data_IF_558670664906
#
_entry.id   IF_558670664906
#
_cell.length_a   1.000
_cell.length_b   1.000
_cell.length_c   1.000
_cell.angle_alpha   90.00
_cell.angle_beta   90.00
_cell.angle_gamma   90.00
#
_symmetry.space_group_name_H-M   'P 1'
#
loop_
_entity.id
_entity.type
_entity.pdbx_description
1 polymer ?
#
# COMPACT_ATOMS: atom_id res chain seq x y z
N UNK A 1 30.44 9.84 0.75
CA UNK A 1 29.98 9.95 1.62
C UNK A 1 28.03 10.54 1.50
N UNK A 2 28.53 11.56 0.58
CA UNK A 2 27.10 12.19 0.70
C UNK A 2 26.28 11.09 0.06
N UNK A 3 27.04 11.07 -0.96
CA UNK A 3 26.04 10.33 -2.42
C UNK A 3 25.65 8.88 -1.60
N UNK A 4 26.20 8.29 -0.90
CA UNK A 4 25.95 6.94 -0.31
C UNK A 4 24.75 6.89 0.36
N UNK A 5 24.45 7.92 0.91
CA UNK A 5 23.23 8.37 2.08
C UNK A 5 21.95 8.34 0.88
N UNK A 6 22.53 9.70 0.14
CA UNK A 6 21.43 9.87 -0.85
C UNK A 6 20.74 8.69 -1.61
N UNK A 7 22.09 7.54 -2.37
CA UNK A 7 21.34 6.26 -2.72
C UNK A 7 20.46 5.50 -1.93
N UNK A 8 20.96 5.52 -0.75
CA UNK A 8 20.10 4.28 -0.10
C UNK A 8 18.72 5.12 0.67
N UNK A 9 18.61 6.50 0.69
CA UNK A 9 17.24 6.99 0.17
C UNK A 9 16.42 6.40 -1.04
N UNK A 10 17.21 5.99 -1.86
CA UNK A 10 16.64 6.10 -3.32
C UNK A 10 16.31 4.28 -3.36
N UNK A 11 17.33 3.78 -2.90
CA UNK A 11 16.97 2.67 -2.91
C UNK A 11 15.95 2.13 -2.05
N UNK A 12 15.68 2.80 -0.95
CA UNK A 12 14.17 2.84 -0.26
C UNK A 12 12.76 2.58 -0.85
N UNK A 13 12.74 3.87 -2.08
CA UNK A 13 11.97 3.83 -3.01
C UNK A 13 11.39 2.90 -3.78
N UNK A 14 10.43 2.69 -4.26
CA UNK A 14 9.97 1.08 -5.03
C UNK A 14 9.00 1.71 -5.97
N UNK A 15 9.51 1.25 -7.09
CA UNK A 15 8.18 1.18 -8.57
C UNK A 15 7.50 0.35 -8.79
N UNK A 16 6.39 1.18 -9.11
CA UNK A 16 5.26 0.01 -9.25
C UNK A 16 5.80 -1.48 -10.11
N UNK A 17 6.61 -1.65 -10.35
CA UNK A 17 6.68 -3.39 -10.59
C UNK A 17 7.51 -3.76 -9.72
N UNK A 18 8.28 -3.30 -8.68
CA UNK A 18 8.95 -3.83 -7.65
C UNK A 18 8.06 -4.27 -6.54
N UNK A 19 6.87 -3.28 -6.55
CA UNK A 19 5.71 -3.40 -5.80
C UNK A 19 5.20 -4.82 -5.89
N UNK A 20 4.54 -4.61 -7.33
CA UNK A 20 4.26 -5.94 -7.75
C UNK A 20 4.82 -7.03 -7.45
N UNK A 21 6.39 -7.33 -7.54
CA UNK A 21 7.04 -8.60 -7.12
C UNK A 21 7.00 -9.30 -5.94
N UNK A 22 6.06 -7.72 -4.81
CA UNK A 22 5.96 -8.69 -3.70
C UNK A 22 5.11 -9.71 -3.50
N UNK A 23 4.29 -9.78 -2.08
CA UNK A 23 3.95 -11.28 -1.94
C UNK A 23 2.31 -10.33 -0.84
N UNK A 24 2.56 -9.68 0.20
CA UNK A 24 1.71 -9.68 1.18
C UNK A 24 1.37 -7.97 1.06
N UNK A 25 -0.13 -8.00 0.77
CA UNK A 25 -0.64 -6.50 0.11
C UNK A 25 -1.33 -6.30 1.78
N UNK A 26 -1.30 -4.97 2.11
CA UNK A 26 -2.53 -4.67 3.26
C UNK A 26 -3.26 -3.25 2.45
N UNK A 27 -4.53 -3.41 2.17
CA UNK A 27 -5.36 -2.54 1.43
C UNK A 27 -6.23 -1.99 2.84
N UNK A 28 -6.34 -0.78 2.83
CA UNK A 28 -7.15 -0.16 3.19
C UNK A 28 -7.97 0.82 2.83
N UNK A 29 -9.26 0.70 3.26
CA UNK A 29 -10.74 0.68 2.07
C UNK A 29 -11.64 -0.22 2.52
N UNK A 30 -12.81 -0.11 1.99
CA UNK A 30 -13.88 -0.34 2.03
C UNK A 30 -14.07 -1.49 0.86
N UNK A 31 -13.15 -2.59 1.28
CA UNK A 31 -13.13 -3.99 0.24
C UNK A 31 -14.16 -4.97 0.41
N UNK A 32 -15.38 -4.63 1.02
CA UNK A 32 -17.10 -5.04 1.14
C UNK A 32 -17.84 -4.61 0.38
N UNK A 33 -17.63 -3.38 -0.31
CA UNK A 33 -18.53 -2.84 -1.02
C UNK A 33 -17.79 -3.02 -2.25
N UNK A 34 -18.67 -4.09 -3.42
CA UNK A 34 -18.56 -4.51 -4.55
C UNK A 34 -18.13 -3.20 -5.77
N UNK A 35 -18.17 -1.99 -6.00
CA UNK A 35 -18.58 -0.94 -6.41
C UNK A 35 -17.58 -0.32 -6.23
N UNK A 36 -16.73 -0.07 -5.20
CA UNK A 36 -15.45 0.45 -4.28
C UNK A 36 -14.14 -0.14 -4.91
N UNK A 37 -13.18 0.72 -5.52
CA UNK A 37 -11.86 0.32 -5.47
C UNK A 37 -11.03 -0.66 -4.71
N UNK A 38 -11.28 -0.57 -3.72
CA UNK A 38 -10.60 -1.44 -2.68
C UNK A 38 -11.32 -2.56 -3.45
N UNK A 39 -12.34 -2.99 -3.19
CA UNK A 39 -13.03 -4.37 -3.58
C UNK A 39 -12.25 -4.51 -4.49
N UNK A 40 -11.89 -4.20 -5.86
CA UNK A 40 -11.65 -4.52 -6.73
C UNK A 40 -9.90 -4.92 -7.00
N UNK A 41 -9.46 -4.00 -6.02
CA UNK A 41 -8.04 -3.95 -5.91
C UNK A 41 -8.07 -5.56 -4.75
N UNK A 42 -8.41 -5.89 -4.26
CA UNK A 42 -8.73 -7.07 -3.45
C UNK A 42 -8.63 -8.25 -4.35
N UNK A 43 -9.92 -8.23 -5.08
CA UNK A 43 -10.01 -9.34 -5.79
C UNK A 43 -9.06 -9.71 -6.89
N UNK A 44 -8.61 -8.96 -7.01
CA UNK A 44 -7.50 -9.01 -8.25
C UNK A 44 -6.17 -9.34 -8.25
N UNK A 45 -6.24 -9.15 -6.54
CA UNK A 45 -4.85 -9.01 -5.89
C UNK A 45 -4.96 -11.07 -5.72
N UNK A 46 -5.85 -11.43 -5.25
CA UNK A 46 -6.46 -12.49 -4.94
C UNK A 46 -6.10 -13.58 -6.06
N UNK A 47 -6.95 -12.93 -7.00
CA UNK A 47 -7.05 -13.76 -8.73
C UNK A 47 -5.70 -14.32 -9.21
N UNK A 48 -4.46 -13.17 -8.80
CA UNK A 48 -3.38 -13.29 -8.91
C UNK A 48 -2.54 -14.04 -8.03
N UNK A 49 -2.87 -14.58 -6.98
CA UNK A 49 -1.91 -15.40 -5.94
C UNK A 49 -1.32 -14.93 -4.93
N UNK A 50 -1.66 -13.28 -4.39
CA UNK A 50 -1.03 -12.52 -3.49
C UNK A 50 -1.97 -12.56 -2.43
N UNK A 51 -1.02 -12.46 -1.18
CA UNK A 51 -1.80 -12.73 0.00
C UNK A 51 -2.47 -11.36 0.43
N UNK A 52 -3.48 -11.41 0.73
CA UNK A 52 -4.22 -9.80 0.54
C UNK A 52 -4.99 -9.93 2.28
N UNK A 53 -4.45 -8.58 3.03
CA UNK A 53 -5.33 -8.46 4.37
C UNK A 53 -6.08 -6.91 4.18
N UNK A 54 -7.30 -7.33 4.80
CA UNK A 54 -7.98 -5.97 4.37
C UNK A 54 -8.35 -4.97 5.60
N UNK A 55 -8.17 -3.90 5.86
CA UNK A 55 -8.29 -3.00 6.90
C UNK A 55 -9.24 -1.85 6.58
N UNK A 56 -10.08 -1.62 7.62
CA UNK A 56 -10.95 -0.75 7.73
C UNK A 56 -12.35 -1.12 7.77
N UNK A 57 -13.00 -1.89 6.64
CA UNK A 57 -14.13 -2.52 7.46
C UNK A 57 -14.07 -4.54 7.36
N UNK A 58 -12.90 -4.72 7.20
CA UNK A 58 -12.75 -5.74 7.75
C UNK A 58 -11.39 -5.90 8.85
N UNK A 59 -10.72 -5.74 9.04
CA UNK A 59 -9.91 -5.58 10.34
C UNK A 59 -10.03 -4.19 10.20
N UNK A 60 -9.99 -3.86 11.65
CA UNK A 60 -9.85 -2.31 12.18
C UNK A 60 -8.48 -1.70 12.10
N UNK A 61 -7.19 -2.42 12.21
CA UNK A 61 -6.28 -1.89 12.29
C UNK A 61 -4.87 -2.27 11.12
N UNK A 62 -3.84 -1.93 10.84
CA UNK A 62 -2.67 -2.65 10.38
C UNK A 62 -2.10 -3.36 10.96
N UNK A 63 -2.03 -3.14 12.73
CA UNK A 63 -1.96 -4.44 13.74
C UNK A 63 -2.37 -5.86 13.61
N UNK A 64 -3.50 -6.11 13.48
CA UNK A 64 -4.24 -6.98 13.70
C UNK A 64 -4.22 -7.87 12.83
N UNK A 65 -3.00 -7.53 11.87
CA UNK A 65 -2.78 -8.38 10.12
C UNK A 65 -1.88 -9.31 11.04
N UNK A 66 -1.83 -10.57 11.26
CA UNK A 66 -1.25 -11.50 11.86
C UNK A 66 0.09 -11.63 11.28
N UNK A 67 0.85 -11.80 10.36
CA UNK A 67 2.07 -11.77 9.62
C UNK A 67 2.42 -10.60 9.22
N UNK A 68 3.49 -10.72 8.33
CA UNK A 68 4.37 -9.24 7.76
C UNK A 68 3.76 -8.58 6.60
N UNK A 69 3.84 -7.74 6.86
CA UNK A 69 3.55 -6.45 5.65
C UNK A 69 4.44 -6.43 4.67
N UNK A 70 4.45 -6.58 3.65
CA UNK A 70 5.08 -6.16 2.32
C UNK A 70 4.53 -4.64 1.78
N UNK A 71 3.36 -4.58 1.09
CA UNK A 71 2.93 -3.22 0.92
C UNK A 71 1.53 -3.28 1.12
N UNK A 72 1.24 -1.75 1.67
CA UNK A 72 0.33 -0.98 1.70
C UNK A 72 -0.51 -0.11 1.08
N UNK A 73 -1.57 -1.01 0.31
CA UNK A 73 -2.27 -0.07 -0.45
C UNK A 73 -3.34 0.86 0.15
N UNK A 74 -3.18 2.13 -0.18
CA UNK A 74 -3.86 3.16 0.61
C UNK A 74 -5.22 3.39 -0.20
N UNK A 75 -6.55 2.90 -0.18
CA UNK A 75 -7.79 3.08 -0.89
C UNK A 75 -8.74 3.90 -0.12
N UNK A 76 -8.58 4.85 0.82
CA UNK A 76 -9.70 5.55 1.82
C UNK A 76 -9.10 6.74 1.89
N UNK A 77 -10.06 7.12 2.56
CA UNK A 77 -10.41 9.04 2.91
C UNK A 77 -8.93 9.34 3.26
N UNK A 78 -8.23 10.17 2.70
CA UNK A 78 -6.96 10.40 3.26
C UNK A 78 -6.94 10.49 4.66
N UNK A 79 -7.75 11.49 5.61
CA UNK A 79 -7.94 11.35 6.88
C UNK A 79 -7.38 10.29 7.90
N UNK A 80 -8.64 9.32 7.71
CA UNK A 80 -8.59 8.10 7.74
C UNK A 80 -7.78 6.84 7.68
N UNK A 81 -7.22 7.74 6.22
CA UNK A 81 -5.75 6.90 5.87
C UNK A 81 -4.92 6.93 6.73
N UNK A 82 -4.42 8.47 7.43
CA UNK A 82 -3.20 8.97 7.79
C UNK A 82 -3.63 8.41 9.42
N UNK A 83 -4.83 8.39 9.72
CA UNK A 83 -4.71 7.66 11.26
C UNK A 83 -4.48 6.55 11.31
N UNK A 84 -4.41 5.66 10.47
CA UNK A 84 -4.06 3.99 10.52
C UNK A 84 -2.59 4.49 10.22
N UNK A 85 -2.02 4.78 9.25
CA UNK A 85 -0.61 4.67 9.49
C UNK A 85 0.05 5.04 10.91
N UNK A 86 -0.65 6.40 11.33
CA UNK A 86 -0.14 6.84 12.65
C UNK A 86 -0.48 5.85 13.95
N UNK A 87 -1.36 5.08 13.98
CA UNK A 87 -1.37 3.82 14.94
C UNK A 87 -0.47 2.48 14.70
N UNK A 88 -0.06 2.52 12.93
CA UNK A 88 0.68 1.39 13.06
C UNK A 88 2.00 0.79 13.71
N UNK A 89 2.20 -0.39 14.07
CA UNK A 89 3.39 -0.48 14.51
C UNK A 89 3.93 -1.48 13.85
N UNK A 90 3.69 -1.94 12.83
CA UNK A 90 4.40 -3.13 12.00
C UNK A 90 4.88 -2.39 10.98
N UNK A 91 5.99 -3.05 10.70
CA UNK A 91 6.96 -2.27 9.38
C UNK A 91 6.57 -2.97 8.39
N UNK A 92 6.85 -2.36 6.95
CA UNK A 92 6.25 -2.68 5.88
C UNK A 92 7.21 -2.01 4.46
N UNK A 93 7.08 -2.16 4.02
CA UNK A 93 8.69 -2.17 2.69
C UNK A 93 7.95 -0.53 1.62
N UNK A 94 6.67 -0.65 1.41
CA UNK A 94 6.56 0.86 0.90
C UNK A 94 5.13 0.74 1.16
N UNK A 95 4.16 2.18 0.75
CA UNK A 95 2.65 2.46 0.75
C UNK A 95 2.34 3.04 -0.47
N UNK A 96 1.26 2.35 -1.02
CA UNK A 96 0.64 2.52 -2.37
C UNK A 96 -0.53 3.78 -2.13
N UNK A 97 -0.35 4.99 -2.32
CA UNK A 97 -1.50 5.94 -2.90
C UNK A 97 -2.31 5.70 -3.77
N UNK A 98 -3.31 5.22 -3.95
CA UNK A 98 -4.48 5.29 -4.65
C UNK A 98 -4.78 6.85 -5.16
N UNK A 99 -5.13 7.30 -6.41
CA UNK A 99 -6.02 8.21 -7.23
C UNK A 99 -6.97 8.76 -6.17
N UNK A 100 -6.66 10.14 -5.51
CA UNK A 100 -7.95 10.43 -4.55
C UNK A 100 -7.62 10.27 -3.01
N UNK A 101 -6.61 9.32 -2.90
CA UNK A 101 -6.42 8.96 -1.43
C UNK A 101 -5.14 9.86 -0.95
N UNK A 102 -4.49 10.85 -1.49
CA UNK A 102 -3.69 11.23 -1.18
C UNK A 102 -4.16 12.67 -0.79
N UNK A 103 -3.52 13.42 0.03
CA UNK A 103 -3.62 15.06 1.16
C UNK A 103 -2.46 15.41 1.09
N UNK A 104 -2.03 16.79 0.90
CA UNK A 104 -1.04 17.19 1.56
C UNK A 104 -0.51 16.81 2.87
N UNK A 105 -1.23 16.88 3.94
CA UNK A 105 -1.12 16.22 5.31
C UNK A 105 -0.48 14.72 5.41
N UNK A 106 -1.18 13.88 4.67
CA UNK A 106 -0.37 12.78 4.62
C UNK A 106 0.52 12.58 4.00
N UNK A 107 0.77 13.31 2.97
CA UNK A 107 2.57 13.03 2.32
C UNK A 107 3.49 13.54 3.00
N UNK A 108 2.98 15.30 3.64
CA UNK A 108 4.05 15.54 4.91
C UNK A 108 4.52 14.57 6.05
N UNK A 109 3.41 14.02 6.32
CA UNK A 109 3.84 12.90 6.86
C UNK A 109 4.48 11.94 7.08
N UNK A 110 4.11 11.31 5.85
CA UNK A 110 5.16 10.42 5.31
C UNK A 110 6.63 10.84 5.21
N UNK A 111 7.07 12.16 4.68
CA UNK A 111 8.17 12.57 4.22
C UNK A 111 9.04 12.66 5.53
N UNK A 112 7.77 13.24 6.24
CA UNK A 112 8.65 13.42 7.73
C UNK A 112 8.87 12.25 8.56
N UNK A 113 8.48 10.98 8.42
CA UNK A 113 9.30 9.92 8.81
C UNK A 113 9.88 9.00 8.07
N UNK A 114 10.16 9.85 7.12
CA UNK A 114 10.81 8.63 6.09
C UNK A 114 10.05 7.50 5.25
N UNK A 115 8.77 7.42 5.25
CA UNK A 115 8.40 6.05 4.92
C UNK A 115 7.94 6.27 3.46
N UNK A 116 8.43 5.46 2.90
CA UNK A 116 8.03 5.35 1.53
C UNK A 116 7.14 4.92 0.88
N UNK A 117 6.80 5.88 -0.28
CA UNK A 117 5.28 5.85 -0.84
C UNK A 117 5.75 5.80 -2.15
N UNK A 118 4.63 5.20 -3.12
CA UNK A 118 4.33 5.72 -4.36
C UNK A 118 3.07 6.20 -5.02
N UNK A 119 2.80 7.35 -5.42
CA UNK A 119 0.99 7.67 -5.59
C UNK A 119 0.91 7.24 -6.99
N UNK A 120 0.41 5.87 -7.00
CA UNK A 120 0.07 5.10 -8.07
C UNK A 120 -1.39 4.28 -7.78
N UNK A 121 -1.67 3.23 -8.84
CA UNK A 121 -2.82 2.58 -9.20
C UNK A 121 -2.40 1.00 -8.93
N UNK A 122 -2.60 0.06 -7.83
CA UNK A 122 -2.21 -1.17 -7.56
C UNK A 122 -3.23 -2.11 -9.31
N UNK A 123 -4.46 -1.76 -9.34
CA UNK A 123 -5.38 -2.36 -10.65
C UNK A 123 -4.17 -1.91 -11.70
N UNK A 124 -3.70 -0.93 -12.29
CA UNK A 124 -2.59 -0.68 -13.19
C UNK A 124 -1.67 -1.67 -13.34
N UNK A 125 -1.15 -1.92 -11.52
CA UNK A 125 0.39 -2.90 -11.41
C UNK A 125 -0.36 -4.17 -12.22
N UNK A 126 -1.11 -4.58 -11.80
CA UNK A 126 -1.86 -5.95 -11.83
C UNK A 126 -1.70 -6.33 -13.43
N UNK A 127 -2.43 -5.15 -14.20
CA UNK A 127 -2.51 -5.48 -15.20
C UNK A 127 -1.48 -5.28 -15.79
N UNK A 128 -0.18 -4.74 -15.63
CA UNK A 128 0.95 -5.04 -16.52
C UNK A 128 2.27 -5.65 -15.76
N UNK A 129 2.08 -5.75 -14.38
CA UNK A 129 3.18 -6.59 -13.70
C UNK A 129 2.85 -8.01 -12.88
N UNK A 130 1.41 -8.35 -13.34
CA UNK A 130 0.84 -9.20 -11.85
C UNK A 130 1.56 -10.65 -12.39
N UNK A 131 1.25 -11.19 -10.79
CA UNK A 131 1.58 -12.17 -11.09
C UNK A 131 0.40 -13.48 -11.60
N UNK A 132 1.04 -14.51 -11.55
CA UNK A 132 -0.13 -15.44 -12.49
C UNK A 132 -0.75 -15.68 -14.08
N UNK A 133 -0.18 -14.50 -14.42
CA UNK A 133 -0.25 -13.93 -15.76
C UNK A 133 0.66 -15.20 -16.15
N UNK A 134 0.13 -16.06 -17.38
CA UNK A 134 0.90 -16.92 -18.28
C UNK A 134 0.17 -16.65 -19.63
#
# INVERSE_FOLDING_TARGET
MQESSEQDRETEKMDLKEIMAQRVFAVAGDTLNEEKYAYKIKQGLLAQGYTVYCVGKELKSFNDIPGDIDIIDMCIHPAKGLALIKECSKDFKCIVIQPGAESGELLEYLDERGLPYLQGCVLVGLSVYGRGRS
#
